data_IF_636574206079
#
_entry.id   IF_636574206079
#
_cell.length_a   1.000
_cell.length_b   1.000
_cell.length_c   1.000
_cell.angle_alpha   90.00
_cell.angle_beta   90.00
_cell.angle_gamma   90.00
#
_symmetry.space_group_name_H-M   'P 1'
#
loop_
_entity.id
_entity.type
_entity.pdbx_description
1 polymer ?
#
# COMPACT_ATOMS: atom_id res chain seq x y z
N UNK A 1 17.30 16.19 -39.09
CA UNK A 1 15.49 15.95 -38.01
C UNK A 1 15.90 16.72 -36.39
N UNK A 2 14.98 17.69 -36.16
CA UNK A 2 15.20 18.31 -34.99
C UNK A 2 14.63 17.14 -33.74
N UNK A 3 15.28 17.54 -32.48
CA UNK A 3 14.59 16.60 -31.54
C UNK A 3 13.13 16.43 -31.41
N UNK A 4 12.74 17.62 -31.30
CA UNK A 4 11.20 17.64 -31.10
C UNK A 4 10.56 16.97 -32.47
N UNK A 5 11.07 16.97 -34.12
CA UNK A 5 10.68 16.17 -34.74
C UNK A 5 10.40 14.66 -34.37
N UNK A 6 11.98 14.23 -33.88
CA UNK A 6 11.78 13.40 -33.29
C UNK A 6 10.95 12.46 -32.35
N UNK A 7 10.37 13.60 -31.25
CA UNK A 7 9.58 13.18 -30.39
C UNK A 7 8.17 13.10 -30.99
N UNK A 8 7.94 13.92 -32.02
CA UNK A 8 6.83 13.83 -32.15
C UNK A 8 6.15 12.86 -33.53
N UNK A 9 7.25 12.61 -34.15
CA UNK A 9 7.09 10.74 -35.25
C UNK A 9 7.61 9.83 -34.47
N UNK A 10 8.34 9.88 -33.44
CA UNK A 10 8.49 8.52 -33.02
C UNK A 10 7.03 7.61 -32.74
N UNK A 11 6.82 6.14 -33.43
CA UNK A 11 6.38 5.11 -33.01
C UNK A 11 5.96 4.48 -31.83
N UNK A 12 5.90 5.24 -30.95
CA UNK A 12 5.96 4.47 -29.61
C UNK A 12 5.31 2.99 -29.73
N UNK A 13 5.92 1.89 -29.34
CA UNK A 13 4.72 0.52 -29.14
C UNK A 13 3.68 1.01 -28.45
N UNK A 14 2.98 0.19 -28.20
CA UNK A 14 1.65 -0.32 -27.09
C UNK A 14 2.78 -0.31 -25.74
N UNK A 15 2.22 0.60 -24.75
CA UNK A 15 2.63 0.07 -23.88
C UNK A 15 2.21 -1.61 -23.09
N UNK A 16 3.03 -2.03 -22.71
CA UNK A 16 3.12 -3.84 -21.85
C UNK A 16 1.88 -3.91 -21.34
N UNK A 17 1.25 -3.10 -20.94
CA UNK A 17 0.39 -2.70 -19.48
C UNK A 17 -0.81 -1.56 -20.08
N UNK A 18 -1.96 -2.81 -20.29
CA UNK A 18 -3.22 -2.27 -20.23
C UNK A 18 -3.51 -1.13 -19.12
N UNK A 19 -4.67 -0.32 -19.44
CA UNK A 19 -5.10 0.41 -17.93
C UNK A 19 -6.37 -0.49 -17.56
N UNK A 20 -7.01 -0.80 -18.45
CA UNK A 20 -8.20 -1.81 -18.77
C UNK A 20 -8.80 -2.70 -17.12
N UNK A 21 -7.26 -3.63 -17.05
CA UNK A 21 -7.84 -4.38 -15.79
C UNK A 21 -8.05 -3.23 -14.28
N UNK A 22 -7.08 -2.44 -14.40
CA UNK A 22 -7.17 -1.37 -13.35
C UNK A 22 -8.32 -0.63 -13.08
N UNK A 23 -8.57 0.10 -14.35
CA UNK A 23 -10.04 0.91 -14.12
C UNK A 23 -11.00 -0.10 -14.04
N UNK A 24 -11.47 -1.10 -14.65
CA UNK A 24 -12.20 -2.55 -14.49
C UNK A 24 -11.98 -2.36 -12.98
N UNK A 25 -11.47 -2.83 -12.75
CA UNK A 25 -11.05 -2.88 -11.06
C UNK A 25 -11.49 -2.07 -10.12
N UNK A 26 -11.11 -0.66 -10.72
CA UNK A 26 -12.23 0.78 -10.03
C UNK A 26 -13.69 0.78 -10.41
N UNK A 27 -13.69 0.63 -11.15
CA UNK A 27 -15.55 0.40 -11.60
C UNK A 27 -16.51 -0.65 -10.90
N UNK A 28 -15.75 -1.38 -10.48
CA UNK A 28 -16.33 -2.66 -9.68
C UNK A 28 -16.40 -2.37 -8.50
N UNK A 29 -15.61 -1.58 -8.10
CA UNK A 29 -15.80 -0.90 -6.14
C UNK A 29 -15.96 0.43 -6.22
N UNK A 30 -17.04 0.84 -7.52
CA UNK A 30 -17.82 1.57 -7.88
C UNK A 30 -17.10 3.28 -7.72
N UNK A 31 -15.87 2.96 -7.60
CA UNK A 31 -14.80 4.31 -7.39
C UNK A 31 -15.20 5.54 -6.11
N UNK A 32 -15.89 4.37 -5.20
CA UNK A 32 -15.62 5.01 -3.69
C UNK A 32 -15.06 4.51 -2.62
N UNK A 33 -14.19 5.31 -1.77
CA UNK A 33 -13.46 4.73 -0.84
C UNK A 33 -13.56 5.00 0.49
N UNK A 34 -14.39 4.43 1.40
CA UNK A 34 -13.83 4.75 3.07
C UNK A 34 -12.66 4.47 3.60
N UNK A 35 -12.89 4.77 5.04
CA UNK A 35 -11.63 3.95 5.79
C UNK A 35 -11.51 2.45 6.11
N UNK A 36 -10.27 1.72 5.87
CA UNK A 36 -10.60 0.65 6.44
C UNK A 36 -9.94 0.62 7.98
N UNK A 37 -11.10 0.20 9.23
CA UNK A 37 -10.79 0.38 10.79
C UNK A 37 -11.66 -1.03 11.27
N UNK A 38 -11.01 -1.82 11.46
CA UNK A 38 -11.22 -2.87 12.49
C UNK A 38 -11.40 -4.02 11.78
N UNK A 39 -10.71 -4.30 10.48
CA UNK A 39 -10.92 -5.40 9.74
C UNK A 39 -11.94 -5.10 8.56
N UNK A 40 -12.72 -3.70 8.72
CA UNK A 40 -13.95 -3.51 7.61
C UNK A 40 -13.41 -2.39 7.15
N UNK A 41 -14.00 -2.03 5.92
CA UNK A 41 -14.67 -0.54 5.17
C UNK A 41 -15.88 0.07 6.26
N UNK A 42 -15.44 1.27 5.81
CA UNK A 42 -16.53 2.09 6.56
C UNK A 42 -17.43 2.27 5.04
N UNK A 43 -18.47 2.93 5.11
CA UNK A 43 -19.26 3.55 4.63
C UNK A 43 -18.03 4.78 3.71
N UNK A 44 -18.74 5.40 2.66
CA UNK A 44 -17.90 5.96 1.71
C UNK A 44 -18.79 7.38 2.21
N UNK A 45 -17.95 8.26 2.57
CA UNK A 45 -19.00 9.77 2.70
C UNK A 45 -17.15 10.36 1.67
N UNK A 46 -17.30 10.48 0.58
CA UNK A 46 -16.60 10.74 -0.38
C UNK A 46 -16.32 12.12 -0.24
N UNK A 47 -15.53 13.29 -0.17
CA UNK A 47 -14.83 14.36 0.06
C UNK A 47 -13.46 14.97 -0.94
N UNK A 48 -12.72 13.99 -1.22
CA UNK A 48 -11.56 14.71 -2.06
C UNK A 48 -11.64 13.31 -3.54
N UNK A 49 -11.37 13.93 -4.83
CA UNK A 49 -10.28 12.76 -5.77
C UNK A 49 -9.23 12.69 -6.18
N UNK A 50 -9.15 11.77 -6.11
CA UNK A 50 -7.93 10.86 -6.61
C UNK A 50 -8.16 11.01 -8.14
N UNK A 51 -7.11 12.13 -9.06
CA UNK A 51 -7.14 12.14 -10.29
C UNK A 51 -5.49 11.68 -10.85
N UNK A 52 -5.79 11.15 -12.34
CA UNK A 52 -4.85 10.47 -12.97
C UNK A 52 -3.88 12.02 -13.17
N UNK A 53 -2.53 11.99 -13.35
CA UNK A 53 -1.95 13.57 -13.53
C UNK A 53 -1.92 14.00 -14.59
N UNK A 54 -1.40 12.68 -15.84
CA UNK A 54 -1.95 12.76 -17.29
C UNK A 54 -2.65 12.99 -17.78
N UNK A 55 -3.94 12.84 -17.45
CA UNK A 55 -5.02 13.33 -18.19
C UNK A 55 -6.21 14.18 -17.51
N UNK A 56 -6.06 14.12 -16.30
CA UNK A 56 -6.90 15.06 -15.11
C UNK A 56 -8.11 14.13 -14.96
N UNK A 57 -8.44 13.30 -15.62
CA UNK A 57 -9.86 12.39 -15.10
C UNK A 57 -9.80 11.72 -13.44
N UNK A 58 -11.04 11.99 -13.15
CA UNK A 58 -11.08 11.36 -11.75
C UNK A 58 -10.75 9.66 -12.02
N UNK A 59 -9.84 9.03 -10.61
CA UNK A 59 -9.86 7.78 -11.14
C UNK A 59 -10.67 7.42 -9.79
N UNK A 60 -11.08 7.86 -8.95
CA UNK A 60 -11.72 7.73 -7.41
C UNK A 60 -12.35 9.16 -6.68
N UNK A 61 -12.58 8.69 -5.31
CA UNK A 61 -13.16 9.48 -4.83
C UNK A 61 -13.04 8.42 -3.00
N UNK A 62 -12.46 9.76 -1.79
CA UNK A 62 -12.20 9.16 -1.02
C UNK A 62 -12.84 9.88 -0.15
N UNK A 63 -12.73 8.87 1.21
CA UNK A 63 -13.58 9.80 2.46
C UNK A 63 -12.15 10.53 3.14
N UNK A 64 -12.07 11.81 3.78
CA UNK A 64 -11.56 12.56 5.00
C UNK A 64 -11.43 12.30 6.21
N UNK A 65 -10.19 11.60 6.77
CA UNK A 65 -10.83 11.41 8.20
C UNK A 65 -11.40 12.22 9.31
N UNK A 66 -11.91 12.02 9.94
CA UNK A 66 -12.29 13.03 10.75
C UNK A 66 -11.96 12.65 12.32
N UNK A 67 -11.68 13.62 13.20
CA UNK A 67 -10.98 13.53 14.42
C UNK A 67 -11.45 12.28 15.09
N UNK A 68 -12.95 11.83 14.99
CA UNK A 68 -13.67 10.66 15.63
C UNK A 68 -13.54 9.54 14.85
N UNK A 69 -12.52 9.18 13.35
CA UNK A 69 -12.18 8.18 12.50
C UNK A 69 -10.63 7.89 12.86
N UNK A 70 -10.50 8.81 13.08
CA UNK A 70 -8.59 8.52 13.97
C UNK A 70 -8.91 7.97 15.10
N UNK A 71 -9.70 8.48 16.27
CA UNK A 71 -10.10 7.82 17.57
C UNK A 71 -10.44 6.19 17.44
N UNK A 72 -11.27 6.12 16.56
CA UNK A 72 -11.63 5.04 16.22
C UNK A 72 -10.70 3.95 15.90
N UNK A 73 -9.92 4.43 15.11
CA UNK A 73 -8.72 3.63 14.19
C UNK A 73 -7.41 3.20 15.47
N UNK A 74 -7.45 4.45 16.44
CA UNK A 74 -6.57 3.99 17.29
C UNK A 74 -7.07 3.33 18.36
N UNK A 75 -8.50 3.27 18.61
CA UNK A 75 -9.22 2.73 19.56
C UNK A 75 -9.35 0.92 19.39
N UNK A 76 -9.03 0.85 17.64
CA UNK A 76 -9.17 -0.65 17.18
C UNK A 76 -7.83 -1.41 16.82
N UNK A 77 -7.10 -0.39 16.74
CA UNK A 77 -5.66 -0.74 17.03
C UNK A 77 -4.90 -1.65 17.95
N UNK A 78 -5.47 -0.43 19.15
CA UNK A 78 -4.88 -0.72 20.67
C UNK A 78 -5.57 -2.08 21.28
N UNK A 79 -6.93 -2.29 20.43
CA UNK A 79 -7.78 -3.43 20.81
C UNK A 79 -7.07 -4.89 19.93
N UNK A 80 -6.15 -5.03 19.04
CA UNK A 80 -5.83 -5.73 18.80
C UNK A 80 -4.26 -6.06 18.20
N UNK A 81 -3.92 -4.92 19.46
CA UNK A 81 -2.16 -5.38 19.35
C UNK A 81 -1.69 -6.54 20.73
N UNK A 82 -2.42 -6.41 21.17
CA UNK A 82 -2.29 -7.51 22.68
C UNK A 82 -2.10 -8.85 22.11
N UNK A 83 -3.14 -9.26 21.19
CA UNK A 83 -3.71 -10.72 20.32
C UNK A 83 -2.63 -10.72 19.09
N UNK A 84 -2.24 -9.41 18.58
CA UNK A 84 -1.42 -9.59 17.46
C UNK A 84 -0.09 -9.52 18.05
N UNK A 85 0.37 -8.97 19.08
CA UNK A 85 1.82 -9.66 19.71
C UNK A 85 2.34 -10.97 20.27
N UNK A 86 0.73 -11.20 21.19
CA UNK A 86 0.73 -12.78 21.66
C UNK A 86 0.96 -13.79 20.17
N UNK A 87 0.99 -13.85 19.39
CA UNK A 87 0.50 -14.40 18.35
C UNK A 87 2.46 -14.89 18.11
N UNK A 88 3.15 -14.59 18.70
CA UNK A 88 4.49 -14.84 18.14
C UNK A 88 5.28 -14.15 16.44
N UNK A 89 6.46 -14.47 16.65
CA UNK A 89 7.10 -14.14 15.69
C UNK A 89 7.10 -14.63 14.16
N UNK A 90 6.52 -16.32 14.59
CA UNK A 90 6.38 -17.41 13.36
C UNK A 90 4.84 -17.05 13.02
N UNK A 91 3.95 -16.58 13.61
CA UNK A 91 2.62 -16.42 13.45
C UNK A 91 2.56 -14.92 12.44
N UNK A 92 2.88 -14.13 13.07
CA UNK A 92 2.89 -13.21 11.83
C UNK A 92 3.98 -12.51 10.91
N UNK A 93 5.14 -13.90 11.15
CA UNK A 93 5.64 -14.04 9.75
C UNK A 93 4.88 -14.75 8.47
N UNK A 94 3.92 -15.63 9.11
CA UNK A 94 3.16 -16.27 7.84
C UNK A 94 2.21 -15.34 7.31
N UNK A 95 1.43 -14.30 7.90
CA UNK A 95 0.79 -13.14 7.79
C UNK A 95 1.78 -12.16 6.81
N UNK A 96 2.53 -11.97 6.93
CA UNK A 96 3.39 -10.67 6.10
C UNK A 96 3.62 -11.80 5.09
N UNK A 97 4.16 -13.03 5.26
CA UNK A 97 4.57 -13.77 4.15
C UNK A 97 3.13 -13.91 2.92
N UNK A 98 2.53 -14.07 3.13
CA UNK A 98 1.16 -14.39 2.80
C UNK A 98 0.78 -12.81 1.92
N UNK A 99 0.70 -11.40 2.86
CA UNK A 99 0.77 -10.43 2.29
C UNK A 99 1.61 -9.97 1.05
N UNK A 100 2.88 -10.70 1.08
CA UNK A 100 4.06 -10.51 -0.09
C UNK A 100 3.62 -11.19 -1.35
N UNK A 101 2.98 -12.67 -0.97
CA UNK A 101 2.81 -13.27 -1.98
C UNK A 101 1.53 -12.81 -2.82
N UNK A 102 0.42 -11.75 -2.09
CA UNK A 102 -0.82 -11.53 -2.71
C UNK A 102 0.00 -10.06 -3.75
N UNK A 103 0.79 -9.18 -3.11
CA UNK A 103 1.38 -7.97 -3.68
C UNK A 103 1.86 -8.41 -5.05
N UNK A 104 2.75 -10.14 -5.10
CA UNK A 104 3.11 -10.23 -6.08
C UNK A 104 2.26 -11.10 -6.78
N UNK A 105 1.55 -11.74 -6.70
CA UNK A 105 -0.09 -12.11 -7.73
C UNK A 105 -0.65 -11.30 -8.42
N UNK A 106 -0.81 -10.07 -7.71
CA UNK A 106 -1.41 -8.53 -8.32
C UNK A 106 -0.42 -7.33 -8.56
N UNK A 107 0.45 -7.66 -8.81
CA UNK A 107 1.59 -6.46 -8.80
C UNK A 107 1.67 -6.19 -10.21
N UNK A 108 0.51 -6.49 -11.27
CA UNK A 108 0.72 -5.50 -12.29
C UNK A 108 -0.43 -4.68 -12.10
N UNK A 109 -1.31 -5.25 -11.24
CA UNK A 109 -2.62 -4.25 -10.92
C UNK A 109 -2.22 -3.14 -9.83
N UNK A 110 -1.39 -3.45 -9.23
CA UNK A 110 -0.92 -2.13 -8.14
C UNK A 110 0.13 -1.52 -9.01
N UNK A 111 0.74 -2.06 -9.99
CA UNK A 111 1.83 -1.09 -10.46
C UNK A 111 1.32 -0.01 -11.89
N UNK A 112 -0.04 -0.74 -12.19
CA UNK A 112 -0.55 0.31 -13.23
C UNK A 112 -1.90 1.24 -12.09
N UNK A 113 -2.43 0.96 -10.57
CA UNK A 113 -2.79 2.17 -10.01
C UNK A 113 -2.15 2.76 -9.77
N UNK A 114 -0.69 2.28 -9.06
CA UNK A 114 0.33 3.80 -8.87
C UNK A 114 0.44 4.47 -10.02
N UNK A 115 1.14 3.93 -11.09
CA UNK A 115 1.18 4.65 -12.53
C UNK A 115 -0.23 6.14 -12.64
N UNK A 116 -1.54 5.28 -12.68
CA UNK A 116 -2.74 5.93 -12.93
C UNK A 116 -2.49 7.43 -11.68
N UNK A 117 -2.79 7.12 -10.30
CA UNK A 117 -2.42 7.49 -9.38
C UNK A 117 -1.47 8.75 -9.12
N UNK A 118 -0.13 8.32 -9.38
CA UNK A 118 1.08 9.08 -8.79
C UNK A 118 1.12 9.59 -9.71
N UNK A 119 1.67 9.17 -11.23
CA UNK A 119 1.83 9.56 -12.81
C UNK A 119 3.01 9.19 -12.86
N UNK A 120 3.88 8.47 -12.24
CA UNK A 120 5.21 7.44 -12.37
C UNK A 120 4.90 7.34 -13.39
N UNK A 121 6.36 6.94 -14.83
CA UNK A 121 6.22 5.43 -15.57
C UNK A 121 6.17 4.47 -14.78
N UNK A 122 4.81 3.54 -16.00
CA UNK A 122 5.25 2.18 -15.42
C UNK A 122 6.18 1.69 -15.08
N UNK A 123 7.18 1.49 -15.87
CA UNK A 123 8.63 1.30 -15.71
C UNK A 123 9.13 1.11 -14.45
N UNK A 124 9.09 2.41 -13.81
CA UNK A 124 9.32 2.79 -12.02
C UNK A 124 8.72 1.76 -11.50
N UNK A 125 6.87 2.43 -11.13
CA UNK A 125 6.32 1.41 -10.49
C UNK A 125 6.20 -0.04 -10.81
N UNK A 126 6.43 -0.59 -11.63
CA UNK A 126 6.11 -1.96 -11.92
C UNK A 126 7.97 -2.85 -11.65
N UNK A 127 9.00 -2.67 -12.07
CA UNK A 127 10.29 -2.69 -11.83
C UNK A 127 10.54 -2.31 -10.66
N UNK A 128 10.42 -0.98 -9.68
CA UNK A 128 11.02 -0.96 -8.66
C UNK A 128 10.14 -0.48 -7.41
N UNK A 129 9.01 -0.28 -7.83
CA UNK A 129 8.02 0.09 -6.28
C UNK A 129 7.32 -1.10 -6.12
N UNK A 130 6.13 -2.13 -6.68
CA UNK A 130 6.04 -2.60 -6.54
C UNK A 130 6.48 -4.50 -5.65
N UNK A 131 7.72 -4.05 -6.74
CA UNK A 131 8.85 -5.22 -6.27
C UNK A 131 9.59 -5.09 -5.57
N UNK A 132 10.30 -3.56 -4.58
CA UNK A 132 10.78 -3.20 -3.50
C UNK A 132 9.85 -3.74 -2.66
N UNK A 133 8.47 -3.07 -2.27
CA UNK A 133 7.63 -3.06 -1.64
C UNK A 133 6.85 -4.63 -1.17
N UNK A 134 7.52 -5.64 -2.05
CA UNK A 134 7.37 -7.12 -1.89
C UNK A 134 8.39 -7.66 -0.68
N UNK A 135 9.16 -7.23 -1.85
CA UNK A 135 10.89 -7.52 -0.82
C UNK A 135 10.93 -7.30 0.93
N UNK A 136 10.30 -5.52 0.81
CA UNK A 136 10.24 -5.38 2.72
C UNK A 136 9.29 -6.71 3.18
N UNK A 137 8.13 -6.50 2.65
CA UNK A 137 7.38 -7.67 3.25
C UNK A 137 7.77 -9.39 3.57
N UNK A 138 8.82 -9.73 2.43
CA UNK A 138 9.42 -10.62 2.82
C UNK A 138 10.57 -10.80 3.71
N UNK A 139 11.50 -9.68 3.73
CA UNK A 139 12.35 -9.51 4.44
C UNK A 139 12.42 -9.40 6.35
N UNK A 140 10.83 -8.66 6.17
CA UNK A 140 10.31 -8.67 7.80
C UNK A 140 9.19 -9.64 8.28
N UNK A 141 8.99 -10.74 7.21
CA UNK A 141 8.59 -11.78 7.41
C UNK A 141 9.54 -12.48 7.98
N UNK A 142 10.86 -12.38 7.61
CA UNK A 142 11.60 -13.19 8.16
C UNK A 142 12.21 -12.59 9.49
N UNK A 143 12.49 -11.51 9.33
CA UNK A 143 12.85 -10.83 10.96
C UNK A 143 11.57 -10.89 12.00
N UNK A 144 10.68 -11.06 11.80
CA UNK A 144 9.56 -11.46 12.98
C UNK A 144 10.00 -12.90 13.77
N UNK A 145 10.22 -13.78 12.74
CA UNK A 145 10.48 -15.36 13.31
C UNK A 145 12.23 -15.34 14.08
N UNK A 146 13.03 -14.41 13.85
CA UNK A 146 14.03 -14.46 14.34
C UNK A 146 13.84 -13.24 15.49
N UNK A 147 12.90 -11.94 16.11
CA UNK A 147 12.38 -11.57 16.88
C UNK A 147 13.15 -12.06 18.46
N UNK A 148 12.77 -13.23 18.75
CA UNK A 148 12.71 -13.35 19.96
C UNK A 148 14.54 -14.15 20.13
N UNK A 149 15.20 -14.83 19.21
CA UNK A 149 16.44 -14.62 19.53
C UNK A 149 17.47 -13.50 19.00
N UNK A 150 17.38 -12.65 17.91
CA UNK A 150 17.50 -11.68 18.09
C UNK A 150 17.53 -9.81 19.03
N UNK A 151 16.33 -10.27 19.28
CA UNK A 151 15.55 -8.72 20.39
C UNK A 151 15.03 -9.97 21.81
N UNK A 152 15.75 -10.25 22.29
CA UNK A 152 15.20 -11.05 23.69
C UNK A 152 14.60 -10.24 24.58
N UNK A 153 15.12 -8.82 24.58
CA UNK A 153 14.62 -8.05 25.65
C UNK A 153 14.02 -7.23 25.19
N UNK A 154 13.32 -6.89 23.82
CA UNK A 154 12.69 -5.86 23.24
C UNK A 154 11.00 -6.37 22.97
N UNK A 155 9.94 -5.52 23.25
CA UNK A 155 8.63 -5.80 23.51
C UNK A 155 8.00 -4.53 22.12
N UNK A 156 7.38 -4.92 21.93
CA UNK A 156 6.16 -3.95 20.81
C UNK A 156 6.15 -2.28 21.23
N UNK A 157 6.00 -1.71 20.60
CA UNK A 157 5.64 -0.39 20.78
C UNK A 157 4.17 0.18 21.35
N UNK A 158 3.58 -0.74 20.73
CA UNK A 158 1.75 -0.66 20.58
C UNK A 158 1.07 -0.34 19.44
N UNK A 159 0.80 0.93 19.20
CA UNK A 159 -0.06 1.27 18.22
C UNK A 159 0.77 2.33 17.69
N UNK A 160 1.64 2.30 16.23
CA UNK A 160 2.36 3.23 15.24
C UNK A 160 1.39 4.10 14.71
N UNK A 161 1.37 5.29 14.63
CA UNK A 161 0.96 5.92 13.85
C UNK A 161 1.81 6.36 12.43
N UNK A 162 1.57 6.41 11.18
CA UNK A 162 2.41 6.41 10.39
C UNK A 162 1.70 7.83 9.02
N UNK A 163 2.68 8.37 9.10
CA UNK A 163 2.94 9.28 7.52
C UNK A 163 3.30 8.88 6.60
N UNK A 164 3.18 8.61 5.54
CA UNK A 164 4.07 8.62 4.23
C UNK A 164 4.05 9.66 2.97
N UNK A 165 4.86 9.63 2.73
CA UNK A 165 5.08 10.75 1.61
C UNK A 165 4.27 9.96 -0.01
N UNK A 166 3.76 11.04 -0.70
CA UNK A 166 3.05 11.15 -1.75
C UNK A 166 3.83 9.99 -3.52
N UNK A 167 4.87 10.22 -3.18
CA UNK A 167 5.91 10.20 -4.24
C UNK A 167 6.61 8.93 -4.44
N UNK A 168 6.14 7.63 -3.74
CA UNK A 168 6.61 6.32 -3.51
C UNK A 168 5.20 5.64 -2.50
N UNK A 169 4.21 5.85 -3.03
CA UNK A 169 2.86 5.76 -1.73
C UNK A 169 2.84 4.17 -1.43
N UNK A 170 3.11 3.23 -2.60
CA UNK A 170 2.57 1.27 -1.93
C UNK A 170 4.57 1.31 -1.21
N UNK A 171 5.67 1.62 -1.81
CA UNK A 171 6.64 1.39 -1.32
C UNK A 171 6.93 2.03 0.33
N UNK A 172 6.97 3.42 0.35
CA UNK A 172 6.98 3.61 1.61
C UNK A 172 5.97 3.37 2.60
N UNK A 173 5.13 2.86 2.39
CA UNK A 173 3.58 2.36 3.08
C UNK A 173 4.09 0.53 3.45
N UNK A 174 5.06 0.12 2.62
CA UNK A 174 5.12 -0.93 3.19
C UNK A 174 6.88 -1.21 3.74
N UNK A 175 7.40 0.02 3.38
CA UNK A 175 8.92 0.51 4.72
C UNK A 175 8.60 0.76 5.92
N UNK A 176 7.09 0.95 6.38
CA UNK A 176 6.55 1.73 7.82
C UNK A 176 6.04 0.36 8.25
N UNK A 177 4.77 -0.34 7.41
CA UNK A 177 4.30 -1.27 8.05
C UNK A 177 4.69 -2.36 8.27
N UNK A 178 5.41 -2.65 7.37
CA UNK A 178 6.07 -4.08 7.46
C UNK A 178 7.08 -4.52 8.77
N UNK A 179 7.77 -3.32 8.94
CA UNK A 179 8.84 -3.71 10.45
C UNK A 179 7.57 -3.54 11.55
N UNK A 180 6.88 -2.60 11.40
CA UNK A 180 6.06 -2.60 13.11
C UNK A 180 4.95 -3.85 13.57
N UNK A 181 4.30 -4.31 11.87
CA UNK A 181 3.84 -5.53 12.67
C UNK A 181 4.92 -6.66 12.83
N UNK A 182 6.10 -6.77 11.59
CA UNK A 182 6.94 -7.65 12.61
C UNK A 182 7.34 -7.95 13.71
N UNK A 183 7.42 -6.73 13.89
CA UNK A 183 7.69 -6.22 15.52
C UNK A 183 6.40 -6.36 16.91
N UNK A 184 5.32 -6.88 16.14
CA UNK A 184 4.33 -6.69 16.97
C UNK A 184 3.92 -6.05 17.60
N UNK A 185 3.79 -4.51 16.48
CA UNK A 185 2.79 -3.57 16.73
C UNK A 185 1.52 -3.77 15.65
N UNK A 186 0.58 -2.88 16.38
CA UNK A 186 -0.21 -2.30 14.84
C UNK A 186 -0.09 -0.85 14.66
N UNK A 187 -1.13 -0.49 13.60
CA UNK A 187 -0.71 0.60 12.87
C UNK A 187 -1.68 1.62 12.68
N UNK A 188 -1.81 2.44 12.57
CA UNK A 188 -3.02 3.46 11.94
C UNK A 188 -2.20 4.68 10.97
N UNK A 189 -2.31 4.37 9.69
CA UNK A 189 -1.75 5.24 8.58
C UNK A 189 -2.47 6.13 7.99
#
# INVERSE_FOLDING_TARGET
MTVKTIFETMDYGTAPESPAEALGWLAEKGGRFGHFIGGAFTDPSPDFESRNPASGTVLAHLSTATQADVDRAVKSARHAQPVWEAQGGHARAKVLYGLARLLQKHARLFAVLETLDNGKPIRESRDIDIALAQRHFYYHAGMAQLMASECPNQVALGVCGQIIPWNFPLLMLAWKIAPALAMGNTVVL
#
